data_IF_606445717300
#
_entry.id   IF_606445717300
#
_cell.length_a   1.000
_cell.length_b   1.000
_cell.length_c   1.000
_cell.angle_alpha   90.00
_cell.angle_beta   90.00
_cell.angle_gamma   90.00
#
_symmetry.space_group_name_H-M   'P 1'
#
loop_
_entity.id
_entity.type
_entity.pdbx_description
1 polymer ?
2 non-polymer ?
3 non-polymer ?
4 water ?
#
# COMPACT_ATOMS: atom_id res chain seq x y z
N UNK A 20 -20.80 6.81 -2.76
CA UNK A 20 -20.04 7.61 -3.72
C UNK A 20 -18.74 8.15 -3.13
N UNK A 21 -18.84 8.89 -2.01
CA UNK A 21 -17.73 9.50 -1.28
C UNK A 21 -17.47 8.72 0.02
N UNK A 22 -16.42 9.10 0.78
CA UNK A 22 -16.00 8.49 2.06
C UNK A 22 -16.14 6.97 2.05
N UNK A 23 -15.62 6.34 1.00
CA UNK A 23 -15.71 4.90 0.82
C UNK A 23 -14.35 4.28 0.54
N UNK A 24 -13.28 5.04 0.73
CA UNK A 24 -11.92 4.58 0.50
C UNK A 24 -11.19 4.37 1.82
N UNK A 25 -10.79 3.14 2.05
CA UNK A 25 -9.94 2.78 3.18
C UNK A 25 -8.57 2.69 2.59
N UNK A 26 -7.71 3.61 3.01
CA UNK A 26 -6.35 3.65 2.50
C UNK A 26 -5.34 3.17 3.52
N UNK A 27 -4.71 2.04 3.20
CA UNK A 27 -3.70 1.39 3.99
C UNK A 27 -2.37 2.05 3.66
N UNK A 28 -1.75 2.68 4.65
CA UNK A 28 -0.47 3.35 4.46
C UNK A 28 0.53 2.81 5.47
N UNK A 29 1.80 2.87 5.13
CA UNK A 29 2.88 2.45 6.02
C UNK A 29 3.47 3.71 6.65
N UNK A 30 3.53 3.74 7.98
CA UNK A 30 4.01 4.86 8.77
C UNK A 30 5.52 4.92 8.97
N UNK A 31 6.26 3.86 8.57
CA UNK A 31 7.71 3.85 8.82
C UNK A 31 8.59 3.68 7.57
N UNK A 32 9.42 2.62 7.52
CA UNK A 32 10.35 2.38 6.42
C UNK A 32 9.87 1.38 5.37
N UNK A 33 8.55 1.14 5.29
CA UNK A 33 8.01 0.27 4.25
C UNK A 33 7.92 -1.23 4.46
N UNK A 34 8.41 -1.75 5.59
CA UNK A 34 8.33 -3.19 5.80
C UNK A 34 7.50 -3.57 7.04
N UNK A 35 6.39 -2.84 7.24
CA UNK A 35 5.44 -3.03 8.35
C UNK A 35 4.40 -4.11 8.10
N UNK A 36 4.45 -4.73 6.92
CA UNK A 36 3.48 -5.74 6.53
C UNK A 36 2.10 -5.18 6.24
N UNK A 37 2.04 -4.09 5.41
CA UNK A 37 0.82 -3.42 4.90
C UNK A 37 -0.07 -4.49 4.27
N UNK A 38 0.55 -5.40 3.51
CA UNK A 38 -0.07 -6.51 2.80
C UNK A 38 -0.96 -7.37 3.68
N UNK A 39 -0.51 -7.59 4.93
CA UNK A 39 -1.26 -8.36 5.90
C UNK A 39 -2.56 -7.70 6.27
N UNK A 40 -2.52 -6.42 6.68
CA UNK A 40 -3.74 -5.69 7.06
C UNK A 40 -4.63 -5.43 5.85
N UNK A 41 -4.03 -5.25 4.64
CA UNK A 41 -4.79 -5.06 3.39
C UNK A 41 -5.66 -6.30 3.14
N UNK A 42 -5.03 -7.48 3.17
CA UNK A 42 -5.71 -8.76 3.01
C UNK A 42 -6.75 -8.98 4.09
N UNK A 43 -6.36 -8.73 5.37
CA UNK A 43 -7.26 -8.83 6.53
C UNK A 43 -8.49 -7.92 6.38
N UNK A 44 -8.28 -6.62 6.06
CA UNK A 44 -9.35 -5.65 5.84
C UNK A 44 -10.23 -6.05 4.68
N UNK A 45 -9.62 -6.54 3.57
CA UNK A 45 -10.36 -7.02 2.39
C UNK A 45 -11.32 -8.16 2.75
N UNK A 46 -10.86 -9.08 3.61
CA UNK A 46 -11.65 -10.21 4.07
C UNK A 46 -12.76 -9.78 5.03
N UNK A 47 -12.47 -8.83 5.94
CA UNK A 47 -13.40 -8.32 6.95
C UNK A 47 -14.48 -7.41 6.37
N UNK A 48 -14.09 -6.54 5.43
CA UNK A 48 -14.95 -5.51 4.87
C UNK A 48 -15.53 -5.84 3.50
N UNK A 49 -14.88 -6.73 2.77
CA UNK A 49 -15.35 -7.15 1.46
C UNK A 49 -15.48 -6.01 0.47
N UNK A 50 -14.38 -5.28 0.22
CA UNK A 50 -14.32 -4.20 -0.74
C UNK A 50 -14.60 -4.73 -2.13
N UNK A 51 -15.43 -4.05 -2.88
CA UNK A 51 -15.67 -4.50 -4.24
C UNK A 51 -14.50 -4.01 -5.08
N UNK A 52 -13.85 -2.91 -4.65
CA UNK A 52 -12.69 -2.37 -5.34
C UNK A 52 -11.48 -2.35 -4.46
N UNK A 53 -10.40 -2.81 -5.05
CA UNK A 53 -9.08 -2.79 -4.48
C UNK A 53 -8.24 -2.05 -5.49
N UNK A 54 -7.42 -1.13 -4.99
CA UNK A 54 -6.63 -0.22 -5.80
C UNK A 54 -5.27 0.06 -5.15
N UNK A 55 -4.26 0.25 -5.98
CA UNK A 55 -2.92 0.63 -5.53
C UNK A 55 -2.28 1.35 -6.70
N UNK A 56 -1.02 1.76 -6.57
CA UNK A 56 -0.22 2.40 -7.61
C UNK A 56 1.23 2.07 -7.21
N UNK A 57 1.51 0.76 -7.21
CA UNK A 57 2.81 0.25 -6.81
C UNK A 57 3.83 0.47 -7.89
N UNK A 58 5.03 0.84 -7.46
CA UNK A 58 6.22 0.95 -8.30
C UNK A 58 6.97 -0.36 -8.00
N UNK A 59 8.03 -0.79 -8.75
CA UNK A 59 8.70 -2.05 -8.40
C UNK A 59 9.13 -2.13 -6.93
N UNK A 60 8.79 -3.24 -6.29
CA UNK A 60 9.01 -3.44 -4.85
C UNK A 60 9.29 -4.93 -4.54
N UNK A 61 9.82 -5.22 -3.33
CA UNK A 61 10.15 -6.58 -2.86
C UNK A 61 8.90 -7.47 -2.68
N UNK A 62 7.73 -6.85 -2.70
CA UNK A 62 6.45 -7.54 -2.56
C UNK A 62 5.74 -7.25 -1.26
N UNK A 63 4.44 -7.55 -1.28
CA UNK A 63 3.51 -7.34 -0.17
C UNK A 63 2.81 -8.65 0.04
N UNK A 64 3.00 -9.21 1.22
CA UNK A 64 2.52 -10.51 1.55
C UNK A 64 1.25 -10.50 2.37
N UNK A 65 0.35 -11.41 1.98
CA UNK A 65 -0.85 -11.69 2.71
C UNK A 65 -1.07 -13.18 2.81
N UNK A 66 -1.33 -13.63 4.04
CA UNK A 66 -1.63 -15.04 4.29
C UNK A 66 -3.03 -15.14 4.90
N UNK A 67 -3.94 -15.88 4.26
CA UNK A 67 -5.29 -16.04 4.80
C UNK A 67 -5.31 -17.07 5.96
N UNK A 68 -6.48 -17.26 6.59
CA UNK A 68 -6.72 -18.21 7.69
C UNK A 68 -6.36 -19.63 7.27
N UNK A 69 -6.67 -19.99 6.00
CA UNK A 69 -6.40 -21.31 5.42
C UNK A 69 -4.92 -21.54 5.06
N UNK A 70 -4.09 -20.51 5.21
CA UNK A 70 -2.66 -20.59 4.93
C UNK A 70 -2.24 -20.25 3.51
N UNK A 71 -3.19 -19.85 2.64
CA UNK A 71 -2.87 -19.43 1.27
C UNK A 71 -2.11 -18.10 1.32
N UNK A 72 -0.96 -18.06 0.63
CA UNK A 72 -0.06 -16.93 0.57
C UNK A 72 -0.16 -16.23 -0.77
N UNK A 73 -0.17 -14.91 -0.69
CA UNK A 73 -0.17 -14.00 -1.81
C UNK A 73 1.01 -13.07 -1.61
N UNK A 74 1.95 -13.13 -2.55
CA UNK A 74 3.09 -12.23 -2.51
C UNK A 74 2.95 -11.35 -3.73
N UNK A 75 2.43 -10.16 -3.52
CA UNK A 75 2.16 -9.23 -4.59
C UNK A 75 3.10 -8.06 -4.66
N UNK A 76 3.64 -7.84 -5.85
CA UNK A 76 4.49 -6.71 -6.16
C UNK A 76 3.64 -5.73 -6.97
N UNK A 77 2.63 -6.25 -7.69
CA UNK A 77 1.80 -5.42 -8.58
C UNK A 77 0.37 -5.29 -8.08
N UNK A 78 -0.31 -6.43 -7.94
CA UNK A 78 -1.71 -6.51 -7.54
C UNK A 78 -1.93 -6.16 -6.08
N UNK A 79 -3.03 -5.46 -5.76
CA UNK A 79 -3.35 -5.20 -4.35
C UNK A 79 -3.51 -6.54 -3.61
N UNK A 80 -3.11 -6.56 -2.33
CA UNK A 80 -3.35 -7.70 -1.47
C UNK A 80 -4.85 -7.89 -1.21
N UNK A 81 -5.61 -6.80 -1.39
CA UNK A 81 -7.05 -6.74 -1.22
C UNK A 81 -7.87 -7.59 -2.16
N UNK A 82 -7.24 -8.18 -3.19
CA UNK A 82 -7.91 -9.06 -4.17
C UNK A 82 -8.56 -10.30 -3.51
N UNK A 83 -8.22 -10.56 -2.23
CA UNK A 83 -8.75 -11.65 -1.42
C UNK A 83 -10.18 -11.33 -0.96
N UNK A 84 -10.61 -10.06 -1.09
CA UNK A 84 -11.94 -9.62 -0.70
C UNK A 84 -13.04 -10.55 -1.24
N UNK A 85 -13.99 -11.02 -0.41
CA UNK A 85 -15.06 -11.91 -0.94
C UNK A 85 -15.97 -11.22 -1.95
N UNK A 86 -16.04 -9.88 -1.91
CA UNK A 86 -16.87 -9.11 -2.82
C UNK A 86 -16.10 -8.44 -3.95
N UNK A 87 -14.87 -8.91 -4.23
CA UNK A 87 -14.03 -8.34 -5.30
C UNK A 87 -14.74 -8.23 -6.65
N UNK A 88 -14.90 -7.00 -7.12
CA UNK A 88 -15.53 -6.69 -8.40
C UNK A 88 -14.51 -5.99 -9.30
N UNK A 89 -13.70 -5.09 -8.73
CA UNK A 89 -12.70 -4.30 -9.46
C UNK A 89 -11.32 -4.32 -8.81
N UNK A 90 -10.29 -4.55 -9.64
CA UNK A 90 -8.88 -4.53 -9.27
C UNK A 90 -8.27 -3.41 -10.07
N UNK A 91 -7.81 -2.37 -9.38
CA UNK A 91 -7.34 -1.18 -10.08
C UNK A 91 -5.90 -0.82 -9.79
N UNK A 92 -5.12 -0.75 -10.88
CA UNK A 92 -3.72 -0.38 -10.81
C UNK A 92 -3.62 1.06 -11.30
N UNK A 93 -3.43 1.95 -10.34
CA UNK A 93 -3.38 3.40 -10.52
C UNK A 93 -2.39 3.92 -11.53
N UNK A 94 -2.60 5.17 -11.93
CA UNK A 94 -1.77 5.96 -12.83
C UNK A 94 -0.32 5.93 -12.38
N UNK A 95 -0.12 6.00 -11.06
CA UNK A 95 1.19 5.92 -10.44
C UNK A 95 1.84 4.54 -10.48
N UNK A 96 1.11 3.49 -10.89
CA UNK A 96 1.70 2.16 -10.99
C UNK A 96 2.89 2.16 -11.99
N UNK A 97 3.96 1.48 -11.60
CA UNK A 97 5.13 1.22 -12.42
C UNK A 97 5.27 -0.27 -12.23
N UNK A 98 4.88 -1.02 -13.26
CA UNK A 98 4.82 -2.46 -13.17
C UNK A 98 5.33 -3.17 -14.42
N UNK A 99 5.79 -4.40 -14.19
CA UNK A 99 6.22 -5.33 -15.20
C UNK A 99 4.93 -6.09 -15.56
N UNK A 100 4.64 -6.16 -16.86
CA UNK A 100 3.50 -6.91 -17.41
C UNK A 100 3.72 -8.38 -17.05
N UNK A 101 4.98 -8.89 -17.14
CA UNK A 101 5.33 -10.29 -16.78
C UNK A 101 4.89 -10.59 -15.35
N UNK A 102 5.33 -9.74 -14.40
CA UNK A 102 4.96 -9.83 -12.99
C UNK A 102 3.44 -9.77 -12.82
N UNK A 103 2.77 -8.83 -13.53
CA UNK A 103 1.32 -8.65 -13.49
C UNK A 103 0.58 -9.90 -13.95
N UNK A 104 1.00 -10.46 -15.10
CA UNK A 104 0.43 -11.68 -15.68
C UNK A 104 0.60 -12.87 -14.72
N UNK A 105 1.79 -12.98 -14.11
CA UNK A 105 2.14 -14.03 -13.16
C UNK A 105 1.19 -13.96 -11.94
N UNK A 106 0.97 -12.76 -11.41
CA UNK A 106 0.11 -12.54 -10.24
C UNK A 106 -1.36 -12.75 -10.55
N UNK A 107 -1.77 -12.41 -11.78
CA UNK A 107 -3.14 -12.63 -12.22
C UNK A 107 -3.40 -14.13 -12.33
N UNK A 108 -2.51 -14.88 -13.03
CA UNK A 108 -2.57 -16.34 -13.20
C UNK A 108 -2.62 -17.05 -11.83
N UNK A 109 -1.77 -16.62 -10.88
CA UNK A 109 -1.71 -17.17 -9.52
C UNK A 109 -2.99 -16.92 -8.69
N UNK A 110 -3.76 -15.88 -9.05
CA UNK A 110 -5.04 -15.58 -8.39
C UNK A 110 -6.21 -15.64 -9.37
N UNK A 111 -6.05 -16.45 -10.44
CA UNK A 111 -6.99 -16.74 -11.52
C UNK A 111 -8.39 -16.94 -10.98
N UNK A 112 -8.50 -17.77 -9.93
CA UNK A 112 -9.72 -18.15 -9.21
C UNK A 112 -10.43 -16.94 -8.59
N UNK A 113 -9.65 -15.99 -8.06
CA UNK A 113 -10.15 -14.75 -7.46
C UNK A 113 -10.43 -13.72 -8.53
N UNK A 114 -9.81 -13.88 -9.72
CA UNK A 114 -9.94 -12.91 -10.81
C UNK A 114 -10.75 -13.48 -11.98
N UNK A 115 -11.94 -14.00 -11.66
CA UNK A 115 -12.92 -14.58 -12.58
C UNK A 115 -13.59 -13.52 -13.48
N UNK A 116 -14.58 -13.94 -14.29
CA UNK A 116 -15.35 -13.11 -15.22
C UNK A 116 -15.98 -11.87 -14.58
N UNK A 117 -16.48 -12.02 -13.33
CA UNK A 117 -17.12 -10.94 -12.57
C UNK A 117 -16.11 -10.02 -11.86
N UNK A 118 -14.80 -10.14 -12.18
CA UNK A 118 -13.75 -9.30 -11.64
C UNK A 118 -13.08 -8.53 -12.79
N UNK A 119 -13.19 -7.21 -12.76
CA UNK A 119 -12.56 -6.37 -13.77
C UNK A 119 -11.20 -5.88 -13.27
N UNK A 120 -10.15 -6.21 -14.00
CA UNK A 120 -8.82 -5.72 -13.67
C UNK A 120 -8.63 -4.50 -14.60
N UNK A 121 -8.50 -3.32 -13.99
CA UNK A 121 -8.35 -2.07 -14.70
C UNK A 121 -6.98 -1.47 -14.52
N UNK A 122 -6.21 -1.42 -15.61
CA UNK A 122 -4.91 -0.78 -15.57
C UNK A 122 -5.14 0.63 -16.09
N UNK A 123 -4.82 1.63 -15.25
CA UNK A 123 -4.91 3.04 -15.63
C UNK A 123 -4.13 3.23 -16.94
N UNK A 124 -4.69 3.99 -17.93
CA UNK A 124 -3.99 4.17 -19.22
C UNK A 124 -2.60 4.80 -19.05
N UNK A 125 -2.43 5.58 -17.98
CA UNK A 125 -1.17 6.26 -17.77
C UNK A 125 -0.22 5.53 -16.80
N UNK A 126 -0.55 4.27 -16.45
CA UNK A 126 0.33 3.44 -15.63
C UNK A 126 1.62 3.19 -16.42
N UNK A 127 2.73 3.16 -15.73
CA UNK A 127 4.01 2.96 -16.37
C UNK A 127 4.34 1.48 -16.51
N UNK A 128 4.57 1.05 -17.75
CA UNK A 128 4.96 -0.30 -18.10
C UNK A 128 6.49 -0.36 -18.05
N UNK A 129 6.99 -1.25 -17.18
CA UNK A 129 8.41 -1.50 -16.97
C UNK A 129 8.95 -2.34 -18.14
N UNK A 130 10.06 -1.89 -18.75
CA UNK A 130 10.69 -2.60 -19.88
C UNK A 130 11.35 -3.90 -19.41
N UNK A 131 10.91 -5.06 -19.99
CA UNK A 131 11.37 -6.42 -19.70
C UNK A 131 11.25 -6.82 -18.23
N UNK A 152 12.87 0.90 -13.26
CA UNK A 152 11.92 1.58 -12.38
C UNK A 152 12.08 3.10 -12.51
N UNK A 153 13.29 3.60 -12.18
CA UNK A 153 13.67 5.01 -12.25
C UNK A 153 13.61 5.47 -13.69
N UNK A 154 14.25 4.72 -14.63
CA UNK A 154 14.25 5.02 -16.06
C UNK A 154 12.83 5.01 -16.63
N UNK A 155 11.96 4.08 -16.16
CA UNK A 155 10.56 3.96 -16.56
C UNK A 155 9.74 5.20 -16.14
N UNK A 156 9.76 5.54 -14.82
CA UNK A 156 9.08 6.70 -14.23
C UNK A 156 9.54 7.98 -14.95
N UNK A 157 10.88 8.14 -15.16
CA UNK A 157 11.52 9.25 -15.87
C UNK A 157 11.03 9.35 -17.32
N UNK A 158 11.00 8.21 -18.06
CA UNK A 158 10.54 8.17 -19.47
C UNK A 158 9.07 8.64 -19.57
N UNK A 159 8.26 8.27 -18.57
CA UNK A 159 6.87 8.68 -18.51
C UNK A 159 6.80 10.20 -18.32
N UNK A 160 7.61 10.74 -17.40
CA UNK A 160 7.68 12.19 -17.13
C UNK A 160 8.23 12.96 -18.32
N UNK A 161 9.14 12.35 -19.12
CA UNK A 161 9.74 12.95 -20.32
C UNK A 161 8.65 13.36 -21.28
N UNK A 162 7.53 12.61 -21.29
CA UNK A 162 6.34 12.86 -22.11
C UNK A 162 6.68 13.01 -23.59
N UNK A 163 7.56 12.13 -24.07
CA UNK A 163 8.00 12.11 -25.46
C UNK A 163 6.79 11.69 -26.33
N UNK A 164 6.27 12.60 -27.20
CA UNK A 164 5.11 12.24 -28.03
C UNK A 164 5.32 11.05 -28.96
N UNK A 165 6.58 10.76 -29.33
CA UNK A 165 6.93 9.63 -30.20
C UNK A 165 7.00 8.32 -29.44
N UNK A 166 7.31 8.39 -28.13
CA UNK A 166 7.42 7.21 -27.25
C UNK A 166 6.04 6.61 -26.92
N UNK A 167 5.71 5.51 -27.61
CA UNK A 167 4.46 4.79 -27.43
C UNK A 167 4.71 3.50 -26.65
N UNK A 168 5.81 3.48 -25.87
CA UNK A 168 6.20 2.26 -25.15
C UNK A 168 6.30 2.41 -23.63
N UNK A 169 5.90 3.56 -23.08
CA UNK A 169 6.02 3.75 -21.63
C UNK A 169 4.67 3.58 -20.89
N UNK A 170 3.59 4.23 -21.35
CA UNK A 170 2.32 4.14 -20.64
C UNK A 170 1.50 2.96 -21.13
N UNK A 171 0.69 2.42 -20.22
CA UNK A 171 -0.20 1.29 -20.41
C UNK A 171 -1.15 1.44 -21.59
N UNK A 172 -1.71 2.66 -21.85
CA UNK A 172 -2.60 2.98 -22.98
C UNK A 172 -1.86 2.64 -24.28
N UNK A 173 -0.60 3.09 -24.36
CA UNK A 173 0.29 2.93 -25.51
C UNK A 173 0.80 1.49 -25.66
N UNK A 174 1.34 0.91 -24.57
CA UNK A 174 1.83 -0.47 -24.56
C UNK A 174 0.66 -1.43 -24.91
N UNK A 175 -0.57 -1.13 -24.43
CA UNK A 175 -1.78 -1.92 -24.77
C UNK A 175 -2.13 -1.96 -26.27
N UNK A 176 -1.56 -1.05 -27.09
CA UNK A 176 -1.81 -1.00 -28.52
C UNK A 176 -1.06 -2.12 -29.28
N UNK A 177 0.07 -2.60 -28.72
CA UNK A 177 0.83 -3.71 -29.33
C UNK A 177 0.92 -4.94 -28.41
N UNK A 178 0.69 -4.74 -27.11
CA UNK A 178 0.73 -5.82 -26.12
C UNK A 178 -0.67 -6.16 -25.61
N UNK A 179 -1.26 -7.18 -26.23
CA UNK A 179 -2.59 -7.69 -25.90
C UNK A 179 -2.80 -8.15 -24.47
N UNK A 180 -1.69 -8.55 -23.78
CA UNK A 180 -1.67 -9.00 -22.38
C UNK A 180 -2.28 -7.99 -21.43
N UNK A 181 -1.99 -6.70 -21.65
CA UNK A 181 -2.53 -5.62 -20.83
C UNK A 181 -3.72 -4.91 -21.50
N UNK A 182 -3.87 -5.00 -22.84
CA UNK A 182 -4.97 -4.36 -23.60
C UNK A 182 -6.37 -4.64 -23.03
N UNK A 183 -6.58 -5.89 -22.59
CA UNK A 183 -7.78 -6.43 -21.97
C UNK A 183 -8.06 -5.79 -20.59
N UNK A 184 -7.03 -5.21 -19.98
CA UNK A 184 -7.12 -4.57 -18.66
C UNK A 184 -7.03 -3.06 -18.72
N UNK A 185 -6.29 -2.53 -19.71
CA UNK A 185 -6.05 -1.10 -19.85
C UNK A 185 -7.33 -0.40 -20.23
N UNK A 186 -7.76 0.45 -19.32
CA UNK A 186 -8.96 1.22 -19.45
C UNK A 186 -8.58 2.65 -19.86
N UNK A 187 -9.58 3.49 -20.07
CA UNK A 187 -9.38 4.90 -20.36
C UNK A 187 -9.45 5.62 -19.03
N UNK A 188 -9.02 6.89 -18.99
CA UNK A 188 -9.12 7.72 -17.77
C UNK A 188 -10.59 7.80 -17.33
N UNK A 189 -11.53 7.98 -18.29
CA UNK A 189 -12.97 8.07 -18.06
C UNK A 189 -13.47 6.78 -17.40
N UNK A 190 -13.09 5.60 -17.97
CA UNK A 190 -13.43 4.29 -17.42
C UNK A 190 -12.84 4.10 -16.02
N UNK A 191 -11.64 4.67 -15.77
CA UNK A 191 -10.95 4.63 -14.50
C UNK A 191 -11.81 5.38 -13.46
N UNK A 192 -12.20 6.63 -13.79
CA UNK A 192 -13.03 7.50 -12.95
C UNK A 192 -14.38 6.84 -12.70
N UNK A 193 -14.96 6.26 -13.76
CA UNK A 193 -16.24 5.55 -13.74
C UNK A 193 -16.18 4.30 -12.85
N UNK A 194 -15.03 3.58 -12.86
CA UNK A 194 -14.83 2.40 -12.03
C UNK A 194 -14.80 2.81 -10.56
N UNK A 195 -14.11 3.94 -10.23
CA UNK A 195 -14.08 4.50 -8.87
C UNK A 195 -15.46 4.98 -8.44
N UNK A 196 -16.19 5.65 -9.34
CA UNK A 196 -17.55 6.13 -9.07
C UNK A 196 -18.47 4.95 -8.74
N UNK A 197 -18.45 3.90 -9.59
CA UNK A 197 -19.29 2.71 -9.42
C UNK A 197 -18.82 1.79 -8.26
N UNK A 198 -17.67 2.10 -7.65
CA UNK A 198 -17.18 1.30 -6.53
C UNK A 198 -17.97 1.61 -5.25
N UNK A 199 -18.48 0.56 -4.60
CA UNK A 199 -19.23 0.72 -3.36
C UNK A 199 -18.25 1.02 -2.20
N UNK A 200 -17.29 0.11 -1.97
CA UNK A 200 -16.26 0.24 -0.95
C UNK A 200 -14.91 -0.10 -1.54
N UNK A 201 -13.94 0.77 -1.29
CA UNK A 201 -12.62 0.66 -1.89
C UNK A 201 -11.54 0.52 -0.88
N UNK A 202 -10.67 -0.46 -1.11
CA UNK A 202 -9.45 -0.60 -0.37
C UNK A 202 -8.35 -0.06 -1.26
N UNK A 203 -7.75 1.03 -0.82
CA UNK A 203 -6.60 1.67 -1.47
C UNK A 203 -5.39 1.24 -0.67
N UNK A 204 -4.38 0.79 -1.38
CA UNK A 204 -3.17 0.29 -0.79
C UNK A 204 -1.97 1.12 -1.16
N UNK A 205 -1.60 1.98 -0.22
CA UNK A 205 -0.41 2.83 -0.30
C UNK A 205 0.82 1.98 -0.49
N UNK A 206 1.84 2.59 -1.02
CA UNK A 206 3.08 1.90 -1.31
C UNK A 206 4.20 2.27 -0.35
N UNK A 207 5.23 1.42 -0.29
CA UNK A 207 6.45 1.62 0.50
C UNK A 207 6.15 2.05 1.95
N UNK A 208 6.67 3.20 2.37
CA UNK A 208 6.49 3.68 3.73
C UNK A 208 6.82 5.14 3.86
N UNK A 209 6.13 5.80 4.79
CA UNK A 209 6.24 7.24 5.03
C UNK A 209 7.69 7.80 5.06
N UNK A 210 8.62 7.15 5.76
CA UNK A 210 9.99 7.63 5.90
C UNK A 210 10.81 7.44 4.64
N UNK A 211 10.33 6.63 3.71
CA UNK A 211 10.90 6.43 2.39
C UNK A 211 10.41 7.53 1.42
N UNK A 212 9.57 8.49 1.90
CA UNK A 212 9.05 9.61 1.08
C UNK A 212 10.17 10.44 0.52
N UNK A 213 10.06 10.73 -0.79
CA UNK A 213 10.96 11.55 -1.57
C UNK A 213 11.26 12.86 -0.85
N UNK A 214 10.21 13.44 -0.21
CA UNK A 214 10.29 14.72 0.45
C UNK A 214 10.35 14.64 1.96
N UNK A 215 10.69 13.46 2.48
CA UNK A 215 10.98 13.37 3.91
C UNK A 215 12.48 13.64 4.05
N UNK A 216 12.97 13.87 5.28
CA UNK A 216 14.34 14.27 5.62
C UNK A 216 15.49 13.36 5.10
N UNK A 217 15.20 12.10 4.74
CA UNK A 217 16.24 11.17 4.32
C UNK A 217 16.70 11.32 2.90
N UNK A 218 16.04 12.18 2.09
CA UNK A 218 16.42 12.48 0.71
C UNK A 218 17.94 12.69 0.59
N UNK A 219 18.62 12.07 -0.40
CA UNK A 219 18.12 11.25 -1.52
C UNK A 219 17.94 9.75 -1.23
N UNK A 220 18.18 9.34 0.03
CA UNK A 220 18.03 7.96 0.51
C UNK A 220 16.54 7.77 0.86
N UNK A 221 15.74 7.72 -0.19
CA UNK A 221 14.28 7.69 -0.18
C UNK A 221 13.85 7.10 -1.53
N UNK A 222 12.56 6.89 -1.69
CA UNK A 222 11.94 6.43 -2.92
C UNK A 222 11.68 7.68 -3.79
N UNK A 223 11.30 7.49 -5.07
CA UNK A 223 11.03 8.53 -6.07
C UNK A 223 9.74 9.34 -5.85
N UNK A 224 8.94 9.01 -4.81
CA UNK A 224 7.70 9.73 -4.49
C UNK A 224 7.47 9.78 -3.00
N UNK A 225 6.57 10.67 -2.60
CA UNK A 225 6.09 10.73 -1.24
C UNK A 225 5.19 9.54 -1.01
N UNK A 226 5.30 9.00 0.17
CA UNK A 226 4.56 7.86 0.64
C UNK A 226 3.68 8.40 1.75
N UNK A 227 2.75 9.21 1.30
CA UNK A 227 1.79 9.96 2.11
C UNK A 227 0.42 9.70 1.54
N UNK A 228 -0.66 9.74 2.37
CA UNK A 228 -2.02 9.53 1.82
C UNK A 228 -2.36 10.38 0.59
N UNK A 229 -2.01 11.71 0.62
CA UNK A 229 -2.26 12.68 -0.44
C UNK A 229 -1.69 12.21 -1.76
N UNK A 230 -0.42 11.73 -1.74
CA UNK A 230 0.26 11.21 -2.91
C UNK A 230 -0.34 9.90 -3.42
N UNK A 231 -0.67 8.96 -2.50
CA UNK A 231 -1.30 7.67 -2.84
C UNK A 231 -2.61 7.86 -3.56
N UNK A 232 -3.48 8.74 -3.01
CA UNK A 232 -4.78 9.10 -3.58
C UNK A 232 -4.55 9.77 -4.92
N UNK A 233 -3.54 10.66 -5.00
CA UNK A 233 -3.14 11.27 -6.27
C UNK A 233 -2.74 10.23 -7.32
N UNK A 234 -1.89 9.27 -6.96
CA UNK A 234 -1.35 8.22 -7.84
C UNK A 234 -2.39 7.17 -8.24
N UNK A 235 -3.52 7.10 -7.51
CA UNK A 235 -4.60 6.16 -7.81
C UNK A 235 -5.78 6.91 -8.41
N UNK A 236 -5.60 8.23 -8.60
CA UNK A 236 -6.63 9.12 -9.09
C UNK A 236 -7.89 9.12 -8.24
N UNK A 237 -7.71 8.92 -6.92
CA UNK A 237 -8.83 8.90 -5.99
C UNK A 237 -9.09 10.31 -5.55
N UNK A 238 -10.29 10.85 -5.88
CA UNK A 238 -10.65 12.20 -5.41
C UNK A 238 -10.71 12.17 -3.89
N UNK A 239 -10.18 13.23 -3.30
CA UNK A 239 -10.08 13.41 -1.86
C UNK A 239 -11.40 13.14 -1.07
N UNK A 240 -12.63 13.54 -1.51
CA UNK A 240 -13.84 13.23 -0.71
C UNK A 240 -14.18 11.75 -0.63
N UNK A 241 -13.56 10.92 -1.50
CA UNK A 241 -13.74 9.47 -1.45
C UNK A 241 -13.01 8.87 -0.27
N UNK A 242 -12.04 9.59 0.34
CA UNK A 242 -11.33 9.04 1.50
C UNK A 242 -12.23 8.86 2.72
N UNK A 243 -12.42 7.60 3.12
CA UNK A 243 -13.19 7.26 4.32
C UNK A 243 -12.23 7.36 5.49
N UNK A 244 -11.19 6.50 5.49
CA UNK A 244 -10.19 6.43 6.55
C UNK A 244 -8.81 5.97 6.06
N UNK A 245 -7.80 6.34 6.85
CA UNK A 245 -6.42 5.95 6.65
C UNK A 245 -6.07 4.90 7.73
N UNK A 246 -5.68 3.72 7.27
CA UNK A 246 -5.18 2.67 8.15
C UNK A 246 -3.65 2.73 8.07
N UNK A 247 -3.03 3.30 9.09
CA UNK A 247 -1.59 3.45 9.21
C UNK A 247 -1.00 2.18 9.77
N UNK A 248 0.05 1.67 9.14
CA UNK A 248 0.68 0.43 9.53
C UNK A 248 2.06 0.74 10.05
N UNK A 249 2.40 0.09 11.15
CA UNK A 249 3.67 0.24 11.84
C UNK A 249 4.16 -1.14 12.28
N UNK A 250 5.47 -1.21 12.54
CA UNK A 250 6.23 -2.33 13.06
C UNK A 250 6.69 -1.77 14.36
N UNK A 251 6.87 -2.62 15.35
CA UNK A 251 7.46 -2.24 16.62
C UNK A 251 8.91 -1.86 16.36
N UNK A 252 9.59 -2.68 15.57
CA UNK A 252 10.97 -2.45 15.23
C UNK A 252 11.01 -2.17 13.75
N UNK A 253 10.96 -0.88 13.32
CA UNK A 253 10.94 -0.58 11.87
C UNK A 253 12.19 -1.04 11.14
N UNK A 254 12.01 -1.52 9.90
CA UNK A 254 13.11 -2.05 9.12
C UNK A 254 13.29 -1.32 7.81
N UNK A 255 14.56 -0.97 7.52
CA UNK A 255 15.00 -0.37 6.26
C UNK A 255 15.61 -1.46 5.38
N UNK A 256 15.24 -1.46 4.08
CA UNK A 256 15.76 -2.39 3.06
C UNK A 256 17.19 -2.02 2.65
N UNK A 260 23.20 3.49 4.58
CA UNK A 260 22.30 2.83 3.64
C UNK A 260 20.87 3.43 3.62
N UNK A 261 20.73 4.62 4.22
CA UNK A 261 19.44 5.30 4.27
C UNK A 261 19.32 6.43 5.28
N UNK A 262 19.80 6.17 6.50
CA UNK A 262 19.71 7.13 7.60
C UNK A 262 18.46 6.86 8.42
N UNK A 263 18.55 7.09 9.72
CA UNK A 263 17.43 6.84 10.62
C UNK A 263 17.14 8.04 11.52
N UNK A 264 16.15 7.89 12.40
CA UNK A 264 15.72 8.92 13.33
C UNK A 264 16.63 8.97 14.58
N UNK A 265 16.85 10.16 15.22
CA UNK A 265 17.79 10.24 16.34
C UNK A 265 17.42 9.45 17.60
N UNK A 266 16.12 9.22 17.83
CA UNK A 266 15.59 8.48 18.98
C UNK A 266 15.48 6.98 18.69
N UNK A 267 16.19 6.53 17.65
CA UNK A 267 16.21 5.13 17.28
C UNK A 267 17.63 4.71 16.92
N UNK A 268 17.91 3.43 17.08
CA UNK A 268 19.23 2.85 16.78
C UNK A 268 19.06 1.50 16.11
N UNK A 269 20.08 1.06 15.37
CA UNK A 269 20.06 -0.24 14.70
C UNK A 269 20.15 -1.35 15.76
N UNK A 270 19.38 -2.42 15.59
CA UNK A 270 19.34 -3.56 16.51
C UNK A 270 20.10 -4.77 15.97
N UNK A 288 20.45 -6.77 3.13
CA UNK A 288 20.58 -5.31 3.23
C UNK A 288 19.50 -4.75 4.22
N UNK A 289 18.93 -5.65 5.05
CA UNK A 289 17.93 -5.30 6.05
C UNK A 289 18.61 -4.71 7.29
N UNK A 290 18.12 -3.55 7.73
CA UNK A 290 18.60 -2.89 8.94
C UNK A 290 17.40 -2.73 9.87
N UNK A 291 17.37 -3.52 10.96
CA UNK A 291 16.30 -3.46 11.97
C UNK A 291 16.61 -2.33 12.94
N UNK A 292 15.62 -1.48 13.18
CA UNK A 292 15.78 -0.35 14.09
C UNK A 292 14.84 -0.49 15.25
N UNK A 293 15.16 0.16 16.36
CA UNK A 293 14.28 0.22 17.52
C UNK A 293 13.17 1.21 17.13
N UNK A 294 12.03 1.14 17.80
CA UNK A 294 10.94 2.06 17.55
C UNK A 294 11.40 3.51 17.69
N UNK A 295 11.01 4.32 16.72
CA UNK A 295 11.27 5.75 16.74
C UNK A 295 9.95 6.47 16.97
N UNK A 296 9.86 7.14 18.12
CA UNK A 296 8.70 7.94 18.50
C UNK A 296 8.61 9.16 17.56
N UNK A 297 9.78 9.77 17.24
CA UNK A 297 9.91 10.92 16.34
C UNK A 297 9.40 10.53 14.95
N UNK A 298 9.78 9.31 14.45
CA UNK A 298 9.34 8.75 13.16
C UNK A 298 7.83 8.70 13.20
N UNK A 299 7.28 8.14 14.31
CA UNK A 299 5.85 8.03 14.50
C UNK A 299 5.17 9.38 14.47
N UNK A 300 5.68 10.38 15.24
CA UNK A 300 5.13 11.73 15.25
C UNK A 300 5.06 12.31 13.85
N UNK A 301 6.17 12.21 13.10
CA UNK A 301 6.28 12.70 11.72
C UNK A 301 5.31 11.99 10.80
N UNK A 302 5.21 10.66 10.92
CA UNK A 302 4.29 9.85 10.14
C UNK A 302 2.85 10.17 10.50
N UNK A 303 2.57 10.39 11.79
CA UNK A 303 1.28 10.78 12.31
C UNK A 303 0.84 12.12 11.75
N UNK A 304 1.74 13.15 11.84
CA UNK A 304 1.53 14.48 11.37
C UNK A 304 1.09 14.50 9.92
N UNK A 305 1.91 13.94 9.03
CA UNK A 305 1.60 13.89 7.62
C UNK A 305 0.50 12.94 7.25
N UNK A 306 0.61 11.69 7.68
CA UNK A 306 -0.29 10.63 7.22
C UNK A 306 -1.63 10.63 7.87
N UNK A 307 -1.70 11.20 9.07
CA UNK A 307 -2.91 11.30 9.88
C UNK A 307 -3.79 10.02 9.75
N UNK A 308 -3.30 8.82 10.19
CA UNK A 308 -4.15 7.64 10.10
C UNK A 308 -5.29 7.76 11.10
N UNK A 309 -6.41 7.19 10.75
CA UNK A 309 -7.56 7.14 11.63
C UNK A 309 -7.40 5.93 12.55
N UNK A 310 -6.84 4.84 12.00
CA UNK A 310 -6.59 3.57 12.68
C UNK A 310 -5.15 3.14 12.43
N UNK A 311 -4.54 2.51 13.43
CA UNK A 311 -3.19 2.02 13.34
C UNK A 311 -3.15 0.51 13.51
N UNK A 312 -2.43 -0.13 12.61
CA UNK A 312 -2.11 -1.53 12.65
C UNK A 312 -0.65 -1.62 13.09
N UNK A 313 -0.43 -2.09 14.32
CA UNK A 313 0.92 -2.28 14.81
C UNK A 313 1.25 -3.75 14.65
N UNK A 314 2.14 -4.03 13.69
CA UNK A 314 2.57 -5.35 13.31
C UNK A 314 3.90 -5.71 13.96
N UNK A 315 4.26 -7.00 13.84
CA UNK A 315 5.47 -7.63 14.35
C UNK A 315 5.60 -7.46 15.87
N UNK A 316 4.43 -7.44 16.55
CA UNK A 316 4.30 -7.35 18.00
C UNK A 316 4.77 -8.66 18.59
N UNK A 317 4.64 -9.76 17.81
CA UNK A 317 5.10 -11.10 18.15
C UNK A 317 6.60 -11.14 18.42
N UNK A 318 7.38 -10.19 17.89
CA UNK A 318 8.82 -10.21 18.14
C UNK A 318 9.22 -9.50 19.42
N UNK A 319 8.24 -8.96 20.16
CA UNK A 319 8.49 -8.22 21.40
C UNK A 319 7.69 -8.73 22.59
N UNK A 320 8.26 -8.61 23.81
CA UNK A 320 7.62 -8.90 25.09
C UNK A 320 6.28 -8.14 25.21
N UNK A 321 5.29 -8.58 26.02
CA UNK A 321 4.04 -7.80 26.14
C UNK A 321 4.31 -6.32 26.40
N UNK A 322 5.20 -6.03 27.37
CA UNK A 322 5.60 -4.66 27.72
C UNK A 322 6.18 -3.92 26.51
N UNK A 323 7.02 -4.61 25.73
CA UNK A 323 7.64 -4.07 24.53
C UNK A 323 6.66 -3.55 23.50
N UNK A 324 5.76 -4.41 22.99
CA UNK A 324 4.76 -3.99 21.99
C UNK A 324 3.67 -3.12 22.57
N UNK A 325 3.32 -3.30 23.87
CA UNK A 325 2.30 -2.50 24.55
C UNK A 325 2.82 -1.07 24.72
N UNK A 326 4.12 -0.92 25.07
CA UNK A 326 4.75 0.39 25.20
C UNK A 326 4.71 1.12 23.86
N UNK A 327 4.97 0.38 22.75
CA UNK A 327 4.93 0.97 21.42
C UNK A 327 3.49 1.37 21.05
N UNK A 328 2.47 0.54 21.44
CA UNK A 328 1.05 0.87 21.23
C UNK A 328 0.77 2.25 21.84
N UNK A 329 1.18 2.44 23.11
CA UNK A 329 1.02 3.69 23.87
C UNK A 329 1.83 4.81 23.25
N UNK A 330 3.11 4.55 22.86
CA UNK A 330 3.99 5.53 22.18
C UNK A 330 3.36 6.07 20.89
N UNK A 331 2.79 5.18 20.05
CA UNK A 331 2.13 5.49 18.77
C UNK A 331 0.97 6.43 19.04
N UNK A 332 0.18 6.11 20.08
CA UNK A 332 -0.96 6.90 20.49
C UNK A 332 -0.55 8.25 21.03
N UNK A 333 0.61 8.32 21.72
CA UNK A 333 1.17 9.56 22.23
C UNK A 333 1.66 10.40 21.05
N UNK A 334 2.35 9.75 20.07
CA UNK A 334 2.84 10.39 18.85
C UNK A 334 1.66 10.94 18.05
N UNK A 335 0.59 10.13 17.86
CA UNK A 335 -0.64 10.53 17.18
C UNK A 335 -1.23 11.78 17.85
N UNK A 336 -1.44 11.70 19.17
CA UNK A 336 -1.97 12.77 20.00
C UNK A 336 -1.12 14.05 19.87
N UNK A 337 0.23 13.93 20.02
CA UNK A 337 1.20 15.02 19.88
C UNK A 337 1.16 15.69 18.48
N UNK A 338 0.62 15.00 17.45
CA UNK A 338 0.52 15.54 16.11
C UNK A 338 -0.91 15.66 15.60
N UNK A 339 -1.87 16.00 16.51
CA UNK A 339 -3.31 16.27 16.19
C UNK A 339 -3.96 15.13 15.44
N UNK A 340 -3.53 13.92 15.77
CA UNK A 340 -4.02 12.74 15.12
C UNK A 340 -4.77 11.87 16.09
N UNK A 341 -6.08 11.72 15.89
CA UNK A 341 -6.92 10.90 16.75
C UNK A 341 -6.67 9.37 16.55
N UNK A 342 -5.64 8.97 15.75
CA UNK A 342 -5.30 7.57 15.51
C UNK A 342 -5.17 6.75 16.77
N UNK A 343 -5.77 5.59 16.70
CA UNK A 343 -5.68 4.63 17.75
C UNK A 343 -5.18 3.34 17.14
N UNK A 344 -4.35 2.63 17.89
CA UNK A 344 -3.86 1.33 17.50
C UNK A 344 -5.09 0.42 17.62
N UNK A 345 -5.63 -0.03 16.48
CA UNK A 345 -6.84 -0.85 16.47
C UNK A 345 -6.49 -2.32 16.22
N UNK A 346 -5.46 -2.54 15.42
CA UNK A 346 -5.04 -3.87 15.03
C UNK A 346 -3.62 -4.15 15.43
N UNK A 347 -3.40 -5.39 15.85
CA UNK A 347 -2.11 -5.84 16.27
C UNK A 347 -1.70 -7.08 15.50
N UNK A 348 -0.56 -7.00 14.85
CA UNK A 348 -0.01 -8.12 14.09
C UNK A 348 0.92 -8.95 14.95
N UNK A 349 0.52 -10.20 15.19
CA UNK A 349 1.25 -11.18 16.00
C UNK A 349 1.76 -12.36 15.15
N UNK A 350 1.84 -12.13 13.86
CA UNK A 350 2.29 -13.11 12.88
C UNK A 350 1.93 -12.70 11.47
N UNK A 351 2.37 -13.45 10.44
CA UNK A 351 2.13 -13.04 9.04
C UNK A 351 0.74 -13.37 8.47
N UNK A 352 -0.11 -13.97 9.28
CA UNK A 352 -1.39 -14.49 8.82
C UNK A 352 -2.61 -13.69 9.29
N UNK A 353 -3.73 -13.81 8.56
CA UNK A 353 -5.04 -13.25 8.88
C UNK A 353 -5.35 -13.50 10.37
N UNK A 354 -5.19 -14.77 10.84
CA UNK A 354 -5.41 -15.24 12.22
C UNK A 354 -4.57 -14.50 13.26
N UNK A 355 -3.41 -13.97 12.85
CA UNK A 355 -2.48 -13.27 13.72
C UNK A 355 -2.76 -11.78 13.90
N UNK A 356 -3.77 -11.28 13.17
CA UNK A 356 -4.19 -9.91 13.34
C UNK A 356 -5.20 -9.93 14.47
N UNK A 357 -4.92 -9.18 15.51
CA UNK A 357 -5.74 -9.10 16.70
C UNK A 357 -6.30 -7.71 16.84
N UNK A 358 -7.50 -7.61 17.41
CA UNK A 358 -8.05 -6.32 17.74
C UNK A 358 -7.30 -5.93 19.00
N UNK A 359 -6.72 -4.72 18.99
CA UNK A 359 -5.93 -4.19 20.12
C UNK A 359 -6.75 -4.24 21.43
N UNK A 360 -8.05 -3.87 21.35
CA UNK A 360 -9.00 -3.85 22.47
C UNK A 360 -9.22 -5.24 23.10
N UNK A 361 -8.98 -6.32 22.33
CA UNK A 361 -9.12 -7.72 22.75
C UNK A 361 -7.87 -8.28 23.45
N UNK A 362 -6.69 -7.67 23.22
CA UNK A 362 -5.43 -8.18 23.77
C UNK A 362 -4.75 -7.23 24.81
N UNK A 363 -5.23 -5.98 24.96
CA UNK A 363 -4.69 -5.04 25.96
C UNK A 363 -5.75 -4.03 26.47
#
# INVERSE_FOLDING_TARGET
MGSSHHHHHHSSGLVPRGSHMENVDLVIDLQFGSTGKGLIAGYLAEKNGYDTVINANMPNAGHTYINAEGRKWMHKVLPNGIVSPNLKRVMLGAGSVFSINRLMEEIEMSKDLLHDKVAILIHPMATVLDEEAHKKAEVGIATSIGSTGQGSMAAMVEKLQRDPTNNTIVARDVAQYDGRIAQYVCTVEEWDMALMASERILAEGAQGFSLSLNQEFYPYCTSRDCTPARFLADMGIPLPMLNKVIGTARCHPIRVGGTSGGHYPDQEELTWEQLGQVPELTTVTKKVRRVFSFSFIQMQKAMWTCQPDEVFLNFCNYLSPMGWQDIVHQIEVAAQSRYCDAEVKYLGFGPTFNDVELREDVM
#
